data_IF_292516470220
#
_entry.id   IF_292516470220
#
_cell.length_a   1.000
_cell.length_b   1.000
_cell.length_c   1.000
_cell.angle_alpha   90.00
_cell.angle_beta   90.00
_cell.angle_gamma   90.00
#
_symmetry.space_group_name_H-M   'P 1'
#
loop_
_entity.id
_entity.type
_entity.pdbx_description
1 polymer ?
#
# COMPACT_ATOMS: atom_id res chain seq x y z
N UNK A 1 -53.53 22.76 75.87
CA UNK A 1 -53.99 22.12 74.65
C UNK A 1 -55.04 22.74 73.40
N UNK A 2 -54.57 22.81 72.46
CA UNK A 2 -55.26 22.37 71.30
C UNK A 2 -53.72 22.48 70.08
N UNK A 3 -54.98 21.37 69.27
CA UNK A 3 -53.56 21.06 67.83
C UNK A 3 -53.26 22.15 67.22
N UNK A 4 -52.31 22.03 66.30
CA UNK A 4 -52.55 22.91 65.05
C UNK A 4 -51.37 21.32 63.72
N UNK A 5 -52.48 21.62 63.12
CA UNK A 5 -52.37 20.75 62.14
C UNK A 5 -50.65 21.27 61.37
N UNK A 6 -49.56 20.75 60.89
CA UNK A 6 -48.44 20.96 59.96
C UNK A 6 -49.14 20.45 58.62
N UNK A 7 -49.22 21.12 57.56
CA UNK A 7 -49.46 20.58 55.78
C UNK A 7 -48.39 20.14 55.41
N UNK A 8 -48.12 18.47 55.16
CA UNK A 8 -48.02 18.15 54.38
C UNK A 8 -47.16 18.27 53.15
N UNK A 9 -46.04 18.57 52.32
CA UNK A 9 -44.88 19.48 51.64
C UNK A 9 -44.74 18.15 51.34
N UNK A 10 -45.50 17.59 50.50
CA UNK A 10 -45.34 16.32 48.90
C UNK A 10 -44.08 17.10 48.81
N UNK A 11 -42.86 16.67 48.73
CA UNK A 11 -41.61 16.80 47.81
C UNK A 11 -41.96 15.93 46.22
N UNK A 12 -41.93 16.69 45.28
CA UNK A 12 -41.89 16.07 43.64
C UNK A 12 -40.52 16.00 43.37
N UNK A 13 -39.72 14.81 44.08
CA UNK A 13 -38.72 14.45 43.19
C UNK A 13 -38.49 14.42 41.85
N UNK A 14 -37.89 15.12 41.47
CA UNK A 14 -38.13 15.60 39.79
C UNK A 14 -36.41 14.26 39.43
N UNK A 15 -37.14 13.27 39.13
CA UNK A 15 -35.96 11.88 38.30
C UNK A 15 -35.48 12.70 37.31
N UNK A 16 -34.34 13.14 37.00
CA UNK A 16 -33.56 14.00 35.91
C UNK A 16 -33.16 12.75 35.51
N UNK A 17 -33.81 11.49 34.50
CA UNK A 17 -33.42 10.65 33.40
C UNK A 17 -32.03 11.33 32.44
N UNK A 18 -30.61 11.04 32.69
CA UNK A 18 -29.47 11.16 31.88
C UNK A 18 -30.21 10.35 30.67
N UNK A 19 -30.85 10.69 30.03
CA UNK A 19 -30.40 9.94 28.46
C UNK A 19 -29.29 10.21 28.09
N UNK A 20 -28.10 9.09 28.36
CA UNK A 20 -26.75 8.87 27.77
C UNK A 20 -27.43 9.09 26.32
N UNK A 21 -27.35 9.79 25.56
CA UNK A 21 -26.88 9.40 24.14
C UNK A 21 -26.01 9.13 23.75
N UNK A 22 -25.97 7.32 23.31
CA UNK A 22 -24.85 6.29 22.72
C UNK A 22 -24.78 7.07 21.81
N UNK A 23 -23.76 8.34 21.81
CA UNK A 23 -23.52 8.84 20.37
C UNK A 23 -22.80 7.34 19.64
N UNK A 24 -23.81 6.87 18.36
CA UNK A 24 -22.79 5.91 18.07
C UNK A 24 -21.73 6.80 17.06
N UNK A 25 -20.48 6.48 18.03
CA UNK A 25 -19.54 6.55 16.63
C UNK A 25 -19.28 6.49 14.89
N UNK A 26 -19.77 6.47 14.29
CA UNK A 26 -20.19 6.13 13.05
C UNK A 26 -18.58 5.59 12.49
N UNK A 27 -18.02 4.50 12.39
CA UNK A 27 -16.65 3.92 12.76
C UNK A 27 -16.36 5.01 11.29
N UNK A 28 -15.15 5.39 11.87
CA UNK A 28 -14.34 6.46 11.34
C UNK A 28 -13.83 5.70 10.16
N UNK A 29 -13.95 6.63 9.03
CA UNK A 29 -14.03 6.15 7.13
C UNK A 29 -12.32 5.77 7.53
N UNK A 30 -11.75 4.78 7.10
CA UNK A 30 -10.72 4.18 6.94
C UNK A 30 -10.13 5.22 5.30
N UNK A 31 -9.16 5.62 6.02
CA UNK A 31 -8.29 5.91 5.11
C UNK A 31 -6.96 5.04 4.28
N UNK A 32 -6.92 4.91 3.14
CA UNK A 32 -5.81 3.81 2.84
C UNK A 32 -5.16 4.37 1.41
N UNK A 33 -3.90 4.27 1.74
CA UNK A 33 -2.92 4.94 0.53
C UNK A 33 -2.91 3.55 -0.27
N UNK A 34 -2.86 3.31 -1.44
CA UNK A 34 -2.69 2.30 -2.82
C UNK A 34 -1.24 2.56 -2.91
N UNK A 35 -0.26 1.74 -3.14
CA UNK A 35 0.76 1.48 -3.56
C UNK A 35 1.07 0.13 -4.06
N UNK A 36 1.71 -0.06 -5.11
CA UNK A 36 1.80 -0.75 -6.45
C UNK A 36 3.95 -1.38 -5.75
N UNK A 37 3.83 -2.23 -5.54
CA UNK A 37 5.59 -2.52 -5.84
C UNK A 37 5.59 -3.34 -7.00
N UNK A 38 6.94 -3.47 -7.07
CA UNK A 38 7.81 -5.30 -8.07
C UNK A 38 7.08 -4.24 -9.77
N UNK A 39 6.65 -3.12 -9.94
CA UNK A 39 6.07 -2.56 -11.48
C UNK A 39 7.48 -2.64 -12.36
N UNK A 40 7.23 -2.93 -13.68
CA UNK A 40 6.03 -3.07 -13.88
C UNK A 40 4.66 -4.64 -13.90
N UNK A 41 5.57 -5.74 -13.38
CA UNK A 41 5.23 -6.64 -12.92
C UNK A 41 5.45 -7.43 -12.21
N UNK A 42 5.12 -8.35 -11.26
CA UNK A 42 5.43 -9.45 -10.32
C UNK A 42 4.91 -10.15 -10.72
N UNK A 43 5.66 -11.50 -10.88
CA UNK A 43 5.15 -12.99 -11.72
C UNK A 43 5.37 -13.09 -12.64
N UNK A 44 4.52 -13.97 -13.53
CA UNK A 44 4.33 -14.14 -14.70
C UNK A 44 3.35 -13.67 -15.03
N UNK A 45 3.27 -13.92 -16.51
CA UNK A 45 1.79 -13.29 -17.34
C UNK A 45 1.71 -14.57 -17.88
N UNK A 46 0.02 -14.36 -18.00
CA UNK A 46 -1.04 -15.26 -19.10
C UNK A 46 0.18 -15.51 -20.54
N UNK A 47 -0.51 -16.37 -20.96
CA UNK A 47 0.07 -16.41 -22.13
C UNK A 47 -0.75 -15.41 -23.16
N UNK A 48 -0.09 -14.88 -23.92
CA UNK A 48 -0.11 -13.91 -24.99
C UNK A 48 -0.90 -12.23 -24.08
N UNK A 49 -0.66 -11.91 -22.94
CA UNK A 49 -1.01 -10.77 -22.37
C UNK A 49 0.47 -10.15 -21.81
N UNK A 50 0.35 -8.80 -22.61
CA UNK A 50 1.36 -8.14 -21.80
C UNK A 50 1.51 -6.97 -20.86
N UNK A 51 2.62 -7.04 -20.53
CA UNK A 51 2.76 -5.96 -19.54
C UNK A 51 2.00 -4.47 -19.43
N UNK A 52 2.32 -4.16 -20.62
CA UNK A 52 0.98 -2.54 -21.08
C UNK A 52 -0.34 -2.81 -20.70
N UNK A 53 -0.72 -3.97 -20.75
CA UNK A 53 -2.42 -4.29 -20.58
C UNK A 53 -2.77 -4.57 -19.48
N UNK A 54 -1.64 -5.07 -18.65
CA UNK A 54 -2.35 -4.77 -17.29
C UNK A 54 -2.15 -3.36 -16.43
N UNK A 55 -0.88 -2.36 -17.10
CA UNK A 55 -0.93 -1.06 -16.38
C UNK A 55 -2.22 -0.42 -16.86
N UNK A 56 -2.51 -0.50 -18.46
CA UNK A 56 -3.70 -0.03 -18.78
C UNK A 56 -4.60 -0.31 -17.79
N UNK A 57 -5.45 -1.42 -17.97
CA UNK A 57 -6.31 -2.33 -16.95
C UNK A 57 -6.03 -1.39 -15.65
N UNK A 58 -5.08 -1.46 -14.66
CA UNK A 58 -5.30 -1.26 -13.06
C UNK A 58 -5.13 0.46 -13.29
N UNK A 59 -4.75 1.56 -14.48
CA UNK A 59 -4.51 2.83 -14.56
C UNK A 59 -6.60 2.84 -14.36
N UNK A 60 -7.25 2.77 -15.35
CA UNK A 60 -8.26 2.37 -15.78
C UNK A 60 -9.29 2.47 -14.64
N UNK A 61 -8.90 1.71 -13.65
CA UNK A 61 -9.55 0.95 -12.80
C UNK A 61 -8.88 1.76 -11.83
N UNK A 62 -7.99 2.26 -11.40
CA UNK A 62 -7.47 3.74 -10.40
C UNK A 62 -8.22 4.79 -10.72
N UNK A 63 -8.78 5.76 -12.13
CA UNK A 63 -9.15 6.52 -12.36
C UNK A 63 -10.83 6.25 -12.21
N UNK A 64 -11.45 5.78 -12.58
CA UNK A 64 -12.86 5.07 -12.75
C UNK A 64 -13.62 5.43 -10.89
N UNK A 65 -12.61 4.42 -10.12
CA UNK A 65 -12.63 4.84 -9.12
C UNK A 65 -12.12 6.08 -8.18
N UNK A 66 -11.37 7.11 -8.75
CA UNK A 66 -10.83 8.10 -8.32
C UNK A 66 -9.93 7.89 -6.92
N UNK A 67 -9.46 6.83 -7.68
CA UNK A 67 -7.83 6.65 -6.47
C UNK A 67 -7.48 8.15 -6.68
N UNK A 68 -6.58 8.85 -5.67
CA UNK A 68 -5.82 9.97 -5.67
C UNK A 68 -3.89 9.05 -6.31
N UNK A 69 -3.48 9.89 -6.94
CA UNK A 69 -2.10 9.63 -6.89
C UNK A 69 -1.13 8.49 -6.00
N UNK A 70 -1.75 7.38 -6.84
CA UNK A 70 -0.68 6.42 -6.15
C UNK A 70 0.60 6.02 -6.81
N UNK A 71 1.50 5.75 -5.26
CA UNK A 71 3.33 5.25 -5.80
C UNK A 71 3.44 3.97 -6.52
N UNK A 72 4.31 3.82 -7.56
CA UNK A 72 4.38 2.87 -7.75
C UNK A 72 5.87 2.43 -7.85
N UNK A 73 6.40 1.25 -6.90
CA UNK A 73 8.01 0.94 -6.58
C UNK A 73 8.23 0.04 -7.70
N UNK A 74 9.52 0.55 -8.30
CA UNK A 74 9.87 -0.15 -9.50
C UNK A 74 11.23 -1.10 -9.57
N UNK A 75 11.41 -2.05 -9.99
CA UNK A 75 12.86 -2.72 -10.16
C UNK A 75 13.15 -2.72 -11.63
N UNK A 76 14.71 -1.13 -11.68
CA UNK A 76 14.52 -1.50 -13.50
C UNK A 76 15.05 -2.40 -14.08
N UNK A 77 16.06 -3.44 -13.57
CA UNK A 77 16.10 -4.48 -14.28
C UNK A 77 14.78 -5.24 -15.17
N UNK A 78 13.85 -4.86 -14.44
CA UNK A 78 12.90 -5.49 -15.64
C UNK A 78 12.52 -4.71 -16.55
N UNK A 79 13.51 -3.52 -16.59
CA UNK A 79 13.13 -3.07 -18.12
C UNK A 79 14.63 -3.44 -19.55
N UNK A 80 15.05 -4.35 -18.59
CA UNK A 80 16.61 -4.54 -19.54
C UNK A 80 16.02 -5.71 -20.74
N UNK A 81 16.05 -4.90 -21.65
CA UNK A 81 15.35 -5.50 -23.20
C UNK A 81 13.94 -5.43 -22.93
N UNK A 82 13.59 -4.99 -22.48
CA UNK A 82 11.89 -5.03 -22.26
C UNK A 82 11.17 -4.13 -22.52
N UNK A 83 10.86 -3.54 -23.85
CA UNK A 83 10.09 -2.63 -24.36
C UNK A 83 8.75 -2.42 -24.15
N UNK A 84 8.20 -3.85 -23.47
CA UNK A 84 6.88 -3.32 -22.90
C UNK A 84 6.52 -3.50 -21.68
N UNK A 85 7.71 -3.64 -21.03
CA UNK A 85 7.46 -2.97 -19.54
C UNK A 85 8.04 -2.02 -19.45
N UNK A 86 8.91 -1.22 -20.41
CA UNK A 86 9.09 0.28 -20.44
C UNK A 86 8.07 1.14 -20.73
N UNK A 87 7.22 0.60 -21.81
CA UNK A 87 5.77 1.09 -21.89
C UNK A 87 4.88 0.83 -21.05
N UNK A 88 4.28 -0.08 -19.96
CA UNK A 88 3.91 -0.23 -19.22
C UNK A 88 4.65 0.91 -17.59
N UNK A 89 5.24 1.23 -17.82
CA UNK A 89 5.81 2.11 -16.80
C UNK A 89 5.39 3.57 -17.32
N UNK A 90 5.22 4.08 -18.32
CA UNK A 90 4.95 5.25 -19.25
C UNK A 90 3.76 5.28 -19.17
N UNK A 91 2.95 4.22 -19.06
CA UNK A 91 1.48 4.11 -19.22
C UNK A 91 0.67 4.48 -17.78
N UNK A 92 1.54 3.84 -16.58
CA UNK A 92 1.16 4.18 -15.65
C UNK A 92 1.42 5.68 -14.74
N UNK A 93 2.82 6.05 -15.44
CA UNK A 93 2.71 7.88 -15.19
C UNK A 93 1.75 8.48 -16.14
N UNK A 94 1.19 8.41 -17.40
CA UNK A 94 0.53 8.93 -17.73
C UNK A 94 -0.72 8.58 -17.56
N UNK A 95 -0.83 8.09 -16.41
CA UNK A 95 -2.53 7.97 -15.87
C UNK A 95 -1.97 8.76 -14.41
N UNK A 96 -1.23 9.82 -14.38
CA UNK A 96 -1.32 10.12 -13.21
C UNK A 96 -0.47 9.82 -11.66
N UNK A 97 0.06 8.52 -11.71
CA UNK A 97 0.10 7.74 -10.96
C UNK A 97 2.09 7.67 -10.54
N UNK A 98 2.81 8.31 -9.76
CA UNK A 98 4.54 8.63 -9.78
C UNK A 98 5.10 7.08 -9.31
N UNK A 99 6.14 7.26 -9.72
CA UNK A 99 7.21 5.82 -9.24
C UNK A 99 7.88 6.32 -8.24
N UNK A 100 8.40 5.42 -7.47
CA UNK A 100 9.17 5.20 -6.42
C UNK A 100 10.23 4.12 -6.47
N UNK A 101 11.13 4.42 -6.15
CA UNK A 101 12.42 3.43 -5.66
C UNK A 101 12.29 1.80 -4.91
N UNK A 102 12.12 1.01 -5.49
CA UNK A 102 12.24 -0.98 -4.74
C UNK A 102 13.58 -1.43 -5.22
N UNK A 103 14.73 -0.60 -5.04
CA UNK A 103 16.33 -1.65 -5.53
C UNK A 103 16.33 -2.09 -7.13
N UNK A 104 17.45 -1.99 -7.60
CA UNK A 104 17.39 -2.21 -8.89
C UNK A 104 17.27 -3.87 -9.42
N UNK A 105 17.34 -4.67 -8.37
CA UNK A 105 16.94 -6.06 -9.14
C UNK A 105 16.26 -6.43 -7.73
N UNK A 106 15.52 -5.72 -6.87
CA UNK A 106 15.03 -6.49 -5.45
C UNK A 106 15.63 -6.70 -4.48
N UNK A 107 16.73 -6.61 -4.37
CA UNK A 107 17.87 -6.78 -3.44
C UNK A 107 17.41 -7.02 -1.55
N UNK A 108 17.64 -8.33 -1.32
CA UNK A 108 17.13 -8.46 0.28
C UNK A 108 18.65 -7.94 1.25
N UNK A 109 18.36 -6.47 1.61
CA UNK A 109 19.23 -6.26 2.53
C UNK A 109 20.18 -7.06 3.94
N UNK A 110 18.80 -8.15 4.36
CA UNK A 110 19.59 -8.73 4.93
C UNK A 110 20.39 -9.89 4.82
N UNK A 111 20.06 -10.35 3.28
CA UNK A 111 20.75 -11.42 2.69
C UNK A 111 22.82 -10.64 2.31
N UNK A 112 22.65 -9.60 2.32
CA UNK A 112 23.67 -8.63 1.62
C UNK A 112 24.30 -7.58 2.57
N UNK A 113 25.36 -7.03 1.85
CA UNK A 113 26.13 -5.99 2.25
C UNK A 113 25.52 -4.88 2.00
N UNK A 114 25.87 -3.73 3.16
CA UNK A 114 25.40 -1.99 2.59
C UNK A 114 25.57 -1.75 1.52
N UNK A 115 27.04 -1.59 1.20
CA UNK A 115 27.19 -1.21 0.42
C UNK A 115 26.98 -2.03 -1.08
N UNK A 116 26.64 -3.34 -1.47
CA UNK A 116 25.85 -4.17 -2.47
C UNK A 116 24.28 -3.06 -2.55
N UNK A 117 23.90 -2.76 -1.35
CA UNK A 117 22.29 -2.51 -1.05
C UNK A 117 22.36 -0.74 -1.57
N UNK A 118 23.42 -0.28 -1.37
CA UNK A 118 23.12 1.40 -1.66
C UNK A 118 23.54 1.27 -3.06
N UNK A 119 24.40 0.53 -3.70
CA UNK A 119 24.36 0.98 -5.31
C UNK A 119 23.04 -0.04 -6.01
N UNK A 120 22.09 -0.78 -5.69
CA UNK A 120 21.01 -1.81 -6.17
C UNK A 120 19.85 0.11 -5.74
N UNK A 121 20.23 0.75 -5.16
CA UNK A 121 19.78 2.09 -5.12
C UNK A 121 19.03 2.46 -5.77
N UNK A 122 21.01 3.34 -5.94
CA UNK A 122 21.33 3.90 -6.81
C UNK A 122 21.56 3.58 -8.48
N UNK A 123 21.62 2.58 -8.68
CA UNK A 123 21.69 1.58 -9.58
C UNK A 123 19.85 1.60 -10.35
N UNK A 124 18.64 1.88 -9.86
CA UNK A 124 17.43 2.22 -9.95
C UNK A 124 17.33 3.61 -9.94
N UNK A 125 17.80 4.34 -9.81
CA UNK A 125 17.77 6.31 -10.20
C UNK A 125 17.51 6.39 -12.05
N UNK A 126 18.71 6.20 -12.51
CA UNK A 126 18.42 6.54 -13.78
C UNK A 126 17.34 6.22 -14.29
N UNK A 127 16.90 4.70 -14.38
CA UNK A 127 15.48 4.69 -14.84
C UNK A 127 13.89 6.09 -14.19
N UNK A 128 14.27 5.51 -12.65
CA UNK A 128 13.09 7.13 -12.53
C UNK A 128 13.22 8.12 -12.77
N UNK A 129 14.81 8.67 -13.14
CA UNK A 129 14.83 9.97 -13.72
C UNK A 129 14.38 10.46 -14.96
N UNK A 130 14.86 9.40 -15.49
CA UNK A 130 14.07 9.23 -17.01
C UNK A 130 12.32 9.36 -17.18
N UNK A 131 11.55 8.20 -16.34
CA UNK A 131 10.35 8.51 -16.37
C UNK A 131 9.48 9.64 -15.59
N UNK A 132 10.16 10.33 -14.46
CA UNK A 132 9.31 11.27 -13.63
C UNK A 132 10.12 12.17 -14.07
N UNK A 133 9.88 12.70 -15.57
CA UNK A 133 10.49 14.00 -15.96
C UNK A 133 9.84 15.31 -14.64
N UNK A 134 10.50 16.32 -14.69
CA UNK A 134 10.61 16.71 -13.28
C UNK A 134 8.96 17.83 -13.59
N UNK A 135 8.59 18.35 -14.68
CA UNK A 135 7.70 19.09 -15.05
C UNK A 135 6.08 18.45 -14.42
N UNK A 136 5.74 17.30 -14.85
CA UNK A 136 4.88 16.12 -14.71
C UNK A 136 4.57 16.26 -12.92
N UNK A 137 4.79 16.50 -12.43
CA UNK A 137 5.21 15.85 -10.74
C UNK A 137 5.42 16.95 -10.11
N UNK A 138 6.63 17.87 -10.34
CA UNK A 138 6.78 19.47 -9.81
C UNK A 138 5.82 19.95 -8.72
N UNK A 139 6.53 19.60 -7.58
CA UNK A 139 5.87 20.34 -6.34
C UNK A 139 4.98 19.46 -5.53
N UNK A 140 4.08 18.62 -6.37
CA UNK A 140 2.84 17.61 -6.38
C UNK A 140 3.36 16.73 -5.35
N UNK A 141 4.57 15.96 -6.07
CA UNK A 141 5.28 14.54 -5.69
C UNK A 141 6.58 14.51 -5.75
N UNK A 142 7.19 15.61 -5.23
CA UNK A 142 8.66 15.54 -4.89
C UNK A 142 9.39 14.71 -3.91
N UNK A 143 8.38 13.79 -3.30
CA UNK A 143 8.88 12.94 -1.97
C UNK A 143 9.32 12.10 -3.02
N UNK A 144 10.78 11.84 -3.11
CA UNK A 144 11.39 10.45 -3.34
C UNK A 144 10.87 9.34 -2.56
N UNK A 145 10.37 8.47 -2.64
CA UNK A 145 9.97 7.28 -1.92
C UNK A 145 10.42 5.99 -1.82
N UNK A 146 11.20 5.62 -1.60
CA UNK A 146 11.81 4.07 -1.08
C UNK A 146 11.01 3.00 -0.17
N UNK A 147 10.89 2.01 -0.64
CA UNK A 147 10.59 0.67 -0.26
C UNK A 147 11.47 -0.33 0.14
N UNK A 148 11.99 -1.19 1.30
CA UNK A 148 12.80 -1.95 1.18
C UNK A 148 11.80 -3.21 0.72
N UNK A 149 12.92 -4.04 -0.34
CA UNK A 149 12.31 -5.45 -0.77
C UNK A 149 11.65 -6.38 0.64
N UNK A 150 11.01 -7.00 0.23
CA UNK A 150 10.37 -7.77 1.30
C UNK A 150 9.86 -7.31 2.69
N UNK A 151 10.22 -5.89 2.70
CA UNK A 151 10.10 -5.21 3.97
C UNK A 151 11.69 -5.73 5.16
N UNK A 152 12.46 -5.92 4.66
CA UNK A 152 13.53 -6.77 5.44
C UNK A 152 14.26 -4.94 4.93
N UNK A 153 14.25 -4.48 6.51
CA UNK A 153 15.75 -3.49 6.82
C UNK A 153 17.08 -3.88 7.29
N UNK A 154 16.93 -5.41 7.28
CA UNK A 154 18.59 -5.54 7.64
C UNK A 154 18.57 -7.05 8.99
N UNK A 155 19.58 -7.67 8.78
CA UNK A 155 19.66 -8.45 10.15
C UNK A 155 20.32 -7.64 11.31
N UNK A 156 21.06 -6.50 10.62
CA UNK A 156 21.68 -6.03 11.98
C UNK A 156 21.03 -4.44 12.29
N UNK A 157 21.62 -3.80 13.60
CA UNK A 157 20.76 -2.19 13.56
C UNK A 157 21.94 -1.23 12.86
N UNK A 158 23.24 -1.98 13.12
CA UNK A 158 24.40 -1.27 12.19
C UNK A 158 23.74 -1.17 10.72
N UNK A 159 23.75 -2.46 9.87
CA UNK A 159 22.90 -2.23 8.71
C UNK A 159 21.68 -1.56 8.27
N UNK A 160 20.87 -1.38 9.02
CA UNK A 160 19.40 -0.88 9.47
C UNK A 160 19.81 0.69 9.46
N UNK A 161 20.89 0.84 10.87
CA UNK A 161 21.32 2.14 10.52
C UNK A 161 21.86 2.96 9.72
N UNK A 162 23.11 2.27 8.66
CA UNK A 162 23.75 2.69 7.85
C UNK A 162 22.57 3.05 7.03
N UNK A 163 21.98 2.09 5.90
CA UNK A 163 21.03 2.77 4.97
C UNK A 163 20.23 3.33 5.43
N UNK A 164 19.26 3.37 6.09
CA UNK A 164 18.31 4.84 6.89
C UNK A 164 19.17 6.04 6.82
N UNK A 165 20.13 6.07 6.82
CA UNK A 165 21.25 7.40 7.16
C UNK A 165 21.59 7.57 5.66
N UNK A 166 21.98 6.15 4.73
CA UNK A 166 21.96 6.97 3.50
C UNK A 166 21.07 7.27 2.74
N UNK A 167 19.67 6.49 3.25
CA UNK A 167 18.14 6.90 2.48
C UNK A 167 17.79 8.26 2.26
N UNK A 168 18.03 9.17 3.85
CA UNK A 168 18.10 10.56 4.14
C UNK A 168 18.87 11.30 3.44
N UNK A 169 20.39 11.16 3.84
CA UNK A 169 21.71 12.01 2.67
C UNK A 169 21.36 11.71 1.26
N UNK A 170 20.26 11.24 0.81
CA UNK A 170 19.88 11.16 -1.19
C UNK A 170 18.42 11.30 -1.02
N UNK A 171 17.53 11.96 -0.02
CA UNK A 171 16.62 12.81 0.02
C UNK A 171 15.72 11.91 -0.23
N UNK A 172 15.44 10.11 0.71
CA UNK A 172 14.57 9.37 0.45
C UNK A 172 13.61 9.44 1.46
N UNK A 173 12.32 9.42 1.82
CA UNK A 173 11.40 8.71 2.83
C UNK A 173 11.38 7.18 2.71
N UNK A 174 11.08 6.45 3.55
CA UNK A 174 10.96 4.90 3.50
C UNK A 174 9.24 4.70 4.06
N UNK A 175 8.71 4.17 2.50
CA UNK A 175 7.52 4.07 2.89
C UNK A 175 7.36 2.48 3.79
N UNK A 176 6.58 2.40 4.29
CA UNK A 176 6.01 1.28 5.32
C UNK A 176 4.64 0.82 4.70
N UNK A 177 4.35 -0.79 4.96
CA UNK A 177 3.09 -1.16 4.68
C UNK A 177 2.51 -1.46 6.09
N UNK A 178 1.22 -1.02 5.87
CA UNK A 178 0.49 -1.28 7.48
C UNK A 178 -0.34 -2.56 7.19
N UNK A 179 -1.27 -2.31 5.57
CA UNK A 179 -2.43 -3.60 5.26
C UNK A 179 -1.29 -4.65 4.01
N UNK A 180 -1.36 -5.75 4.33
CA UNK A 180 -0.94 -6.57 3.30
C UNK A 180 -1.53 -8.12 3.45
N UNK A 181 -1.98 -8.70 2.17
CA UNK A 181 -2.51 -9.96 2.06
C UNK A 181 -2.12 -10.89 1.51
N UNK A 182 -0.74 -11.15 1.21
CA UNK A 182 -0.20 -11.57 0.45
C UNK A 182 -0.22 -11.80 -0.99
N UNK A 183 -0.55 -10.78 -1.64
CA UNK A 183 -1.78 -10.38 -2.96
C UNK A 183 -0.20 -11.06 -4.06
N UNK A 184 0.84 -10.79 -4.22
CA UNK A 184 1.62 -11.32 -4.78
C UNK A 184 1.81 -12.98 -4.79
N UNK A 185 1.18 -13.65 -4.83
CA UNK A 185 0.80 -14.99 -4.24
C UNK A 185 0.08 -15.43 -5.50
N UNK A 186 -0.93 -14.54 -5.81
CA UNK A 186 -2.22 -15.09 -6.51
C UNK A 186 -1.54 -14.91 -8.39
N UNK A 187 -0.86 -13.96 -8.46
CA UNK A 187 -0.55 -13.94 -10.05
C UNK A 187 0.15 -15.14 -10.63
N UNK A 188 0.87 -15.34 -10.30
CA UNK A 188 1.29 -17.05 -10.88
C UNK A 188 0.48 -18.00 -10.95
N UNK A 189 -0.23 -18.37 -9.91
CA UNK A 189 -1.35 -18.97 -9.95
C UNK A 189 -2.18 -19.00 -11.22
N UNK A 190 -2.49 -18.15 -10.87
CA UNK A 190 -3.78 -17.34 -11.94
C UNK A 190 -3.28 -17.80 -13.46
N UNK A 191 -1.79 -17.13 -14.12
CA UNK A 191 -1.39 -17.62 -15.28
C UNK A 191 -1.22 -18.27 -15.49
N UNK A 192 -1.44 -19.77 -14.83
CA UNK A 192 -1.00 -21.08 -15.04
C UNK A 192 -2.51 -21.53 -15.72
N UNK A 193 -3.72 -20.91 -14.38
CA UNK A 193 -5.32 -21.16 -14.78
C UNK A 193 -5.53 -20.84 -16.11
N UNK A 194 -5.12 -19.70 -16.67
CA UNK A 194 -5.46 -19.39 -17.55
C UNK A 194 -4.70 -20.01 -18.54
N UNK A 195 -3.72 -20.36 -18.47
CA UNK A 195 -2.81 -21.14 -19.57
C UNK A 195 -3.48 -22.88 -19.50
N UNK A 196 -4.18 -23.27 -18.54
CA UNK A 196 -4.97 -24.36 -18.79
C UNK A 196 -6.27 -24.05 -19.36
N UNK A 197 -6.82 -23.07 -19.32
CA UNK A 197 -7.99 -22.70 -19.69
C UNK A 197 -8.88 -23.32 -18.40
N UNK A 198 -8.49 -23.41 -17.24
CA UNK A 198 -9.57 -23.80 -15.59
C UNK A 198 -10.60 -22.52 -15.41
N UNK A 199 -11.44 -22.38 -16.26
CA UNK A 199 -12.30 -21.65 -15.63
C UNK A 199 -13.21 -21.76 -14.34
N UNK A 200 -13.20 -22.98 -13.48
CA UNK A 200 -13.62 -22.94 -12.12
C UNK A 200 -12.11 -22.32 -11.45
N UNK A 201 -10.89 -22.63 -11.52
CA UNK A 201 -9.50 -22.72 -10.83
C UNK A 201 -9.40 -21.10 -10.81
N UNK A 202 -9.87 -20.01 -11.77
CA UNK A 202 -9.77 -18.70 -12.36
C UNK A 202 -11.06 -18.32 -11.57
N UNK A 203 -12.49 -18.55 -11.48
CA UNK A 203 -13.16 -17.98 -10.46
C UNK A 203 -13.05 -18.11 -8.92
N UNK A 204 -12.37 -19.76 -8.65
CA UNK A 204 -11.54 -19.68 -7.01
C UNK A 204 -10.86 -18.87 -6.67
N UNK A 205 -9.83 -18.46 -7.46
CA UNK A 205 -8.81 -17.84 -7.85
C UNK A 205 -9.21 -16.46 -6.92
N UNK A 206 -9.75 -16.16 -8.11
CA UNK A 206 -10.31 -14.33 -7.58
C UNK A 206 -11.41 -14.75 -6.80
N UNK A 207 -12.25 -15.15 -6.28
CA UNK A 207 -13.21 -15.27 -5.26
C UNK A 207 -12.32 -15.34 -3.91
N UNK A 208 -11.33 -16.21 -3.74
CA UNK A 208 -10.20 -16.05 -2.40
C UNK A 208 -9.31 -15.30 -2.27
N UNK A 209 -8.88 -14.31 -3.67
CA UNK A 209 -7.96 -12.91 -3.74
C UNK A 209 -8.96 -12.03 -2.68
N UNK A 210 -10.21 -11.99 -3.39
CA UNK A 210 -10.91 -10.75 -2.49
C UNK A 210 -11.84 -11.41 -1.33
N UNK A 211 -11.87 -12.47 -0.64
CA UNK A 211 -12.27 -13.18 0.80
C UNK A 211 -10.55 -12.98 1.67
N UNK A 212 -9.41 -13.10 0.86
CA UNK A 212 -8.26 -12.60 1.51
C UNK A 212 -7.82 -11.15 1.65
N UNK A 213 -8.10 -10.22 1.22
CA UNK A 213 -7.76 -9.00 1.18
C UNK A 213 -9.35 -8.13 2.06
N UNK A 214 -10.64 -9.05 2.33
CA UNK A 214 -11.53 -8.26 2.76
C UNK A 214 -11.51 -8.82 4.57
N UNK A 215 -10.79 -10.23 4.70
CA UNK A 215 -10.81 -10.50 6.25
C UNK A 215 -9.29 -9.63 6.58
N UNK A 216 -7.95 -9.80 6.13
CA UNK A 216 -7.00 -9.41 6.68
C UNK A 216 -7.21 -7.82 7.04
N UNK A 217 -7.83 -7.08 6.00
CA UNK A 217 -7.83 -5.45 6.54
C UNK A 217 -8.37 -5.00 7.55
N UNK A 218 -9.56 -5.79 8.33
CA UNK A 218 -10.09 -5.42 9.87
C UNK A 218 -9.00 -5.91 10.59
N UNK A 219 -8.78 -6.93 10.51
CA UNK A 219 -7.34 -7.75 11.42
C UNK A 219 -6.14 -6.76 11.38
N UNK A 220 -5.52 -6.06 10.32
CA UNK A 220 -4.71 -5.28 10.05
C UNK A 220 -5.00 -4.15 10.50
N UNK A 221 -6.02 -3.41 10.28
CA UNK A 221 -6.72 -2.02 11.33
C UNK A 221 -6.47 -2.02 12.91
N UNK A 222 -7.21 -3.52 13.50
CA UNK A 222 -7.11 -3.75 14.56
C UNK A 222 -5.45 -3.85 15.35
N UNK A 223 -4.65 -4.25 14.29
CA UNK A 223 -3.34 -4.72 14.94
C UNK A 223 -2.47 -2.86 14.95
N UNK A 224 -2.61 -2.31 14.20
CA UNK A 224 -2.29 -1.17 14.13
C UNK A 224 -2.64 -0.05 14.86
N UNK A 225 -3.77 0.05 14.93
CA UNK A 225 -4.63 0.67 16.51
C UNK A 225 -3.90 0.35 17.50
N UNK A 226 -3.74 -1.22 18.10
CA UNK A 226 -2.94 -1.26 19.49
C UNK A 226 -1.68 -1.43 19.14
N UNK A 227 -0.87 -1.22 18.46
CA UNK A 227 0.80 -0.95 18.13
C UNK A 227 1.17 0.07 18.31
N UNK A 228 -0.07 1.34 17.20
CA UNK A 228 0.71 2.53 16.70
C UNK A 228 -0.39 3.34 17.53
N UNK A 229 -1.79 2.81 17.94
CA UNK A 229 -2.66 3.80 18.48
C UNK A 229 -3.47 4.39 17.68
N UNK A 230 -3.08 4.31 16.22
CA UNK A 230 -4.03 4.72 14.93
C UNK A 230 -4.15 3.92 13.91
N UNK A 231 -4.42 3.86 12.84
CA UNK A 231 -4.63 3.83 11.92
C UNK A 231 -3.70 4.28 10.41
#
# INVERSE_FOLDING_TARGET
MPVRLLPLVVSLSLLLMCVATAHSAGAARLKVALTFDDLPINGGLAPGDKQSDYARATVAVLKKHRVPPSYGFINANKLERNSDGALALRIWVEGGHPLANHTYNHLDLTKNSVEDFQREILRNEPALSLLMLPDRFRGKHDARWFRYPYLHEGDTLEKRRAVRAFLANEGYRIAQTTLDFEDYLWNGAHARCVDKKDEAAIRWLRETYLKAAAEMTPFQVGLSREVFGRD
#
